data_IF_302114874282
#
_entry.id   IF_302114874282
#
_cell.length_a   1.000
_cell.length_b   1.000
_cell.length_c   1.000
_cell.angle_alpha   90.00
_cell.angle_beta   90.00
_cell.angle_gamma   90.00
#
_symmetry.space_group_name_H-M   'P 1'
#
loop_
_entity.id
_entity.type
_entity.pdbx_description
1 polymer ?
#
# COMPACT_ATOMS: atom_id res chain seq x y z
N UNK A 1 79.72 -24.45 -30.71
CA UNK A 1 79.31 -25.03 -29.33
C UNK A 1 78.02 -24.83 -29.24
N UNK A 2 77.10 -25.12 -29.86
CA UNK A 2 75.75 -25.30 -30.24
C UNK A 2 75.25 -25.58 -28.56
N UNK A 3 74.64 -25.52 -27.75
CA UNK A 3 73.75 -26.37 -26.87
C UNK A 3 72.44 -26.28 -26.86
N UNK A 4 71.93 -27.44 -27.14
CA UNK A 4 70.56 -27.73 -27.26
C UNK A 4 69.40 -27.37 -25.90
N UNK A 5 68.41 -26.29 -25.95
CA UNK A 5 67.67 -26.35 -24.24
C UNK A 5 66.33 -27.25 -25.31
N UNK A 6 66.15 -28.30 -24.38
CA UNK A 6 65.09 -28.69 -24.74
C UNK A 6 63.78 -28.62 -23.85
N UNK A 7 62.88 -28.08 -23.86
CA UNK A 7 61.67 -27.76 -23.43
C UNK A 7 60.96 -28.26 -22.44
N UNK A 8 60.78 -28.50 -21.28
CA UNK A 8 60.45 -29.23 -20.30
C UNK A 8 58.85 -29.51 -20.64
N UNK A 9 58.48 -30.81 -21.15
CA UNK A 9 57.13 -31.42 -21.24
C UNK A 9 56.63 -32.08 -19.73
N UNK A 10 55.87 -30.92 -19.00
CA UNK A 10 55.23 -30.89 -18.10
C UNK A 10 53.72 -31.92 -18.26
N UNK A 11 53.43 -32.66 -17.32
CA UNK A 11 51.84 -33.61 -17.78
C UNK A 11 51.21 -32.06 -17.83
N UNK A 12 50.47 -31.94 -18.73
CA UNK A 12 49.37 -30.80 -18.55
C UNK A 12 48.28 -31.59 -17.98
N UNK A 13 47.87 -30.60 -16.61
CA UNK A 13 46.83 -31.00 -16.05
C UNK A 13 45.53 -31.02 -16.46
N UNK A 14 44.47 -31.72 -16.15
CA UNK A 14 42.96 -31.95 -17.39
C UNK A 14 42.18 -30.38 -16.20
N UNK A 15 41.87 -30.06 -17.56
CA UNK A 15 41.22 -28.85 -17.15
C UNK A 15 40.02 -28.99 -15.90
N UNK A 16 40.26 -28.15 -15.25
CA UNK A 16 39.40 -28.16 -14.09
C UNK A 16 38.04 -28.57 -13.99
N UNK A 17 36.96 -29.61 -13.78
CA UNK A 17 36.09 -29.37 -14.02
C UNK A 17 35.18 -28.45 -13.31
N UNK A 18 34.19 -27.66 -14.23
CA UNK A 18 33.62 -26.85 -13.41
C UNK A 18 32.67 -27.48 -12.66
N UNK A 19 32.04 -26.83 -11.37
CA UNK A 19 31.76 -27.22 -10.04
C UNK A 19 30.39 -27.72 -10.55
N UNK A 20 30.03 -28.86 -10.58
CA UNK A 20 28.56 -29.30 -10.43
C UNK A 20 27.81 -29.00 -9.23
N UNK A 21 26.69 -27.80 -9.49
CA UNK A 21 25.96 -27.32 -8.93
C UNK A 21 24.72 -28.80 -8.40
N UNK A 22 24.55 -29.34 -7.88
CA UNK A 22 24.12 -30.23 -7.78
C UNK A 22 22.54 -30.43 -7.15
N UNK A 23 22.38 -29.29 -6.49
CA UNK A 23 20.91 -29.17 -5.79
C UNK A 23 20.50 -27.74 -5.56
N UNK A 24 19.02 -27.51 -6.04
CA UNK A 24 18.41 -26.28 -5.35
C UNK A 24 18.43 -25.60 -4.44
N UNK A 25 19.65 -26.24 -3.23
CA UNK A 25 19.46 -25.37 -2.24
C UNK A 25 20.93 -24.81 -2.54
N UNK A 26 22.01 -25.32 -3.56
CA UNK A 26 23.30 -24.68 -3.60
C UNK A 26 22.93 -23.31 -4.20
N UNK A 27 21.92 -23.38 -4.70
CA UNK A 27 21.74 -21.94 -5.81
C UNK A 27 20.96 -20.66 -4.80
N UNK A 28 20.10 -21.31 -3.41
CA UNK A 28 19.83 -20.44 -2.48
C UNK A 28 21.05 -19.89 -1.73
N UNK A 29 22.00 -20.29 -1.65
CA UNK A 29 23.26 -19.81 -0.90
C UNK A 29 24.05 -18.75 -1.60
N UNK A 30 23.50 -18.84 -3.13
CA UNK A 30 24.89 -17.88 -3.61
C UNK A 30 23.71 -16.79 -4.38
N UNK A 31 22.12 -16.51 -3.67
CA UNK A 31 21.81 -15.38 -4.12
C UNK A 31 21.82 -14.49 -3.06
N UNK A 32 22.67 -13.55 -2.81
CA UNK A 32 22.82 -12.48 -2.22
C UNK A 32 21.56 -12.54 -0.78
N UNK A 33 22.01 -11.96 0.06
CA UNK A 33 20.98 -11.67 1.19
C UNK A 33 19.96 -10.76 0.89
N UNK A 34 20.56 -9.70 0.33
CA UNK A 34 19.47 -8.33 0.18
C UNK A 34 18.90 -8.58 -1.25
N UNK A 35 18.93 -9.73 -2.34
CA UNK A 35 17.71 -10.18 -3.34
C UNK A 35 16.94 -10.71 -2.77
N UNK A 36 17.17 -11.42 -1.53
CA UNK A 36 16.17 -12.26 -0.97
C UNK A 36 15.46 -11.12 -0.10
N UNK A 37 16.09 -10.07 0.64
CA UNK A 37 15.32 -9.08 0.99
C UNK A 37 14.05 -8.08 0.30
N UNK A 38 14.69 -8.63 -1.13
CA UNK A 38 13.75 -7.55 -2.29
C UNK A 38 12.49 -8.65 -2.35
N UNK A 39 12.82 -9.63 -2.68
CA UNK A 39 11.83 -11.01 -2.88
C UNK A 39 10.64 -10.92 -1.87
N UNK A 40 10.50 -10.21 -0.18
CA UNK A 40 9.35 -10.19 0.50
C UNK A 40 8.10 -9.69 -0.11
N UNK A 41 7.21 -10.68 -1.03
CA UNK A 41 6.24 -9.35 -0.54
C UNK A 41 5.73 -8.84 -0.13
N UNK A 42 5.60 -7.32 -0.35
CA UNK A 42 5.51 -6.23 0.49
C UNK A 42 3.64 -6.72 1.08
N UNK A 43 4.02 -7.29 2.40
CA UNK A 43 3.00 -7.47 2.91
C UNK A 43 2.03 -6.03 3.10
N UNK A 44 0.68 -5.99 3.14
CA UNK A 44 -0.01 -4.92 2.63
C UNK A 44 -0.25 -4.45 4.21
N UNK A 45 -0.02 -3.69 4.70
CA UNK A 45 -0.13 -2.98 5.93
C UNK A 45 -2.00 -3.39 6.31
N UNK A 46 -2.11 -4.06 7.33
CA UNK A 46 -3.66 -4.54 7.62
C UNK A 46 -4.53 -2.85 7.67
N UNK A 47 -3.82 -1.32 8.08
CA UNK A 47 -4.36 -0.82 8.79
C UNK A 47 -4.59 0.24 6.93
N UNK A 48 -3.68 0.21 6.74
CA UNK A 48 -4.25 0.53 5.32
C UNK A 48 -5.71 0.12 4.32
N UNK A 49 -5.58 -1.30 4.39
CA UNK A 49 -7.01 -1.77 3.70
C UNK A 49 -8.06 -1.67 5.04
N UNK A 50 -7.87 -1.46 6.71
CA UNK A 50 -8.98 -1.15 7.12
C UNK A 50 -9.15 0.29 7.22
N UNK A 51 -8.20 1.29 6.47
CA UNK A 51 -9.02 2.84 6.40
C UNK A 51 -9.54 2.59 5.07
N UNK A 52 -8.96 2.19 3.85
CA UNK A 52 -9.82 1.64 2.73
C UNK A 52 -11.27 1.39 2.52
N UNK A 53 -11.50 0.22 3.86
CA UNK A 53 -12.75 0.12 4.00
C UNK A 53 -13.54 0.79 4.19
N UNK A 54 -13.26 1.40 5.77
CA UNK A 54 -13.99 2.84 6.50
C UNK A 54 -14.03 3.63 5.93
N UNK A 55 -13.49 4.46 4.72
CA UNK A 55 -13.44 5.18 3.43
C UNK A 55 -14.70 4.48 2.69
N UNK A 56 -14.83 3.18 1.73
CA UNK A 56 -15.62 2.35 1.48
C UNK A 56 -17.21 2.69 1.55
N UNK A 57 -17.05 2.16 3.01
CA UNK A 57 -18.24 2.05 4.37
C UNK A 57 -19.06 3.65 4.07
N UNK A 58 -18.50 4.52 4.27
CA UNK A 58 -18.75 5.58 4.11
C UNK A 58 -19.31 5.87 3.05
N UNK A 59 -18.59 5.34 1.98
CA UNK A 59 -19.34 6.01 0.43
C UNK A 59 -20.43 5.59 0.06
N UNK A 60 -20.74 4.15 0.95
CA UNK A 60 -22.01 3.66 0.98
C UNK A 60 -22.88 4.04 1.45
N UNK A 61 -22.58 4.36 3.08
CA UNK A 61 -24.24 5.16 3.58
C UNK A 61 -24.34 6.52 3.00
N UNK A 62 -23.42 6.97 2.73
CA UNK A 62 -23.77 8.17 1.41
C UNK A 62 -24.80 8.21 0.27
N UNK A 63 -24.45 6.95 -0.27
CA UNK A 63 -25.56 6.45 -1.25
C UNK A 63 -26.92 6.18 -0.54
N UNK A 64 -26.83 5.18 0.58
CA UNK A 64 -28.07 4.65 1.17
C UNK A 64 -28.76 5.86 1.82
N UNK A 65 -27.93 7.34 2.07
CA UNK A 65 -28.46 8.05 2.93
C UNK A 65 -29.70 8.75 1.95
N UNK A 66 -29.35 9.06 -0.04
CA UNK A 66 -29.71 9.78 -0.95
C UNK A 66 -31.09 8.92 -1.41
N UNK A 67 -31.21 7.41 -1.15
CA UNK A 67 -31.68 6.48 -1.94
C UNK A 67 -33.40 6.27 -0.68
N UNK A 68 -32.54 6.47 0.56
CA UNK A 68 -33.56 6.29 1.50
C UNK A 68 -34.50 7.42 2.25
N UNK A 69 -33.88 8.81 2.39
CA UNK A 69 -34.47 9.78 3.30
C UNK A 69 -34.71 10.30 2.03
N UNK A 70 -34.67 10.28 0.49
CA UNK A 70 -34.87 11.20 -0.34
C UNK A 70 -34.86 12.67 -0.01
N UNK A 71 -33.43 12.93 0.39
CA UNK A 71 -33.26 14.42 0.43
C UNK A 71 -33.25 15.32 -0.52
N UNK A 72 -33.58 17.16 -0.42
CA UNK A 72 -33.15 17.87 -1.23
C UNK A 72 -32.23 18.11 -2.50
N UNK A 73 -32.74 18.49 -3.77
CA UNK A 73 -31.81 17.84 -4.74
C UNK A 73 -30.38 18.34 -4.80
N UNK A 74 -29.92 19.62 -3.42
CA UNK A 74 -29.03 20.26 -3.23
C UNK A 74 -28.28 18.96 -2.54
N UNK A 75 -28.51 18.47 -1.17
CA UNK A 75 -28.29 17.81 -0.41
C UNK A 75 -27.57 16.30 -0.97
N UNK A 76 -28.72 15.75 -1.94
CA UNK A 76 -28.53 14.53 -2.92
C UNK A 76 -26.99 14.39 -3.42
N UNK A 77 -26.82 15.85 -3.96
CA UNK A 77 -25.98 15.99 -5.02
C UNK A 77 -24.59 16.25 -3.63
N UNK A 78 -24.34 16.80 -3.38
CA UNK A 78 -23.85 16.94 -2.35
C UNK A 78 -23.19 15.65 -1.86
N UNK A 79 -24.30 15.07 -1.12
CA UNK A 79 -23.86 13.39 -0.49
C UNK A 79 -23.27 12.20 -1.30
N UNK A 80 -24.03 12.16 -2.56
CA UNK A 80 -23.10 11.56 -3.85
C UNK A 80 -21.86 11.85 -4.27
N UNK A 81 -21.59 13.48 -4.46
CA UNK A 81 -20.37 13.42 -4.63
C UNK A 81 -19.31 13.10 -3.17
N UNK A 82 -19.62 13.66 -2.07
CA UNK A 82 -19.06 13.12 -1.38
C UNK A 82 -18.91 11.83 -0.97
N UNK A 83 -19.46 10.78 -1.41
CA UNK A 83 -19.93 9.40 -1.51
C UNK A 83 -18.74 8.81 -2.68
N UNK A 84 -18.88 9.64 -3.80
CA UNK A 84 -18.12 9.41 -4.83
C UNK A 84 -16.50 9.76 -4.68
N UNK A 85 -16.35 10.79 -3.84
CA UNK A 85 -14.94 11.07 -3.54
C UNK A 85 -14.58 10.04 -2.54
N UNK A 86 -14.93 9.42 -1.91
CA UNK A 86 -14.51 8.55 -0.32
C UNK A 86 -14.24 7.32 -1.26
N UNK A 87 -15.10 7.31 -2.21
CA UNK A 87 -15.31 5.98 -3.07
C UNK A 87 -13.82 5.86 -3.81
N UNK A 88 -13.34 6.61 -4.19
CA UNK A 88 -12.17 7.22 -5.23
C UNK A 88 -11.07 6.94 -4.27
N UNK A 89 -11.19 8.06 -3.31
CA UNK A 89 -10.26 7.66 -1.75
C UNK A 89 -9.86 6.49 -1.64
N UNK A 90 -11.11 5.59 -1.09
CA UNK A 90 -10.72 4.26 -0.40
C UNK A 90 -9.89 3.37 -1.53
N UNK A 91 -10.20 3.55 -2.85
CA UNK A 91 -9.40 2.99 -4.33
C UNK A 91 -8.03 3.12 -4.04
N UNK A 92 -7.62 4.53 -3.96
CA UNK A 92 -6.63 5.33 -4.39
C UNK A 92 -5.90 4.64 -3.02
N UNK A 93 -6.39 4.65 -1.72
CA UNK A 93 -5.52 4.09 -0.56
C UNK A 93 -5.28 2.76 -0.86
N UNK A 94 -6.30 1.86 -0.97
CA UNK A 94 -6.40 0.32 -1.12
C UNK A 94 -4.94 0.05 -2.28
N UNK A 95 -4.94 0.69 -3.11
CA UNK A 95 -3.87 0.53 -4.30
C UNK A 95 -2.50 1.23 -4.03
N UNK A 96 -2.48 1.74 -2.82
CA UNK A 96 -1.49 2.71 -2.67
C UNK A 96 -1.07 4.07 -3.43
N UNK A 97 -1.83 4.56 -4.23
CA UNK A 97 -1.49 5.07 -5.50
C UNK A 97 -1.18 6.95 -4.89
N UNK A 98 0.29 7.37 -5.30
CA UNK A 98 0.79 8.54 -4.53
C UNK A 98 -0.07 9.73 -3.91
N UNK A 99 -1.22 9.90 -5.18
CA UNK A 99 -2.04 10.70 -5.02
C UNK A 99 -3.50 9.99 -4.21
N UNK A 100 -3.04 9.04 -3.75
CA UNK A 100 -4.46 8.27 -2.43
C UNK A 100 -3.91 8.87 -1.46
N UNK A 101 -2.70 9.56 -0.67
CA UNK A 101 -1.91 10.13 0.32
C UNK A 101 -2.92 11.43 0.63
N UNK A 102 -2.64 12.34 -0.51
CA UNK A 102 -3.27 13.52 0.17
C UNK A 102 -4.62 13.42 0.23
N UNK A 103 -5.29 12.63 -0.89
CA UNK A 103 -6.95 12.66 -1.00
C UNK A 103 -7.47 11.73 0.73
N UNK A 104 -7.22 10.85 1.17
CA UNK A 104 -7.05 10.06 2.29
C UNK A 104 -7.04 11.26 3.50
N UNK A 105 -5.86 11.43 3.36
CA UNK A 105 -6.05 12.85 4.59
C UNK A 105 -6.89 13.85 4.73
N UNK A 106 -7.55 14.16 3.13
CA UNK A 106 -8.50 15.25 2.95
C UNK A 106 -9.63 15.20 3.52
N UNK A 107 -10.07 13.60 2.84
CA UNK A 107 -11.35 13.06 3.27
C UNK A 107 -11.01 12.91 4.81
N UNK A 108 -10.27 12.64 5.22
CA UNK A 108 -10.43 12.32 6.61
C UNK A 108 -10.79 13.77 7.30
N UNK A 109 -9.80 14.45 7.43
CA UNK A 109 -10.21 15.91 7.73
C UNK A 109 -11.44 16.71 7.34
N UNK A 110 -12.25 16.34 6.13
CA UNK A 110 -13.35 16.68 5.98
C UNK A 110 -14.66 15.85 6.89
N UNK A 111 -14.08 14.80 6.79
CA UNK A 111 -15.12 13.57 8.17
C UNK A 111 -15.01 14.05 9.48
N UNK A 112 -13.75 14.73 9.88
CA UNK A 112 -14.01 15.67 11.28
C UNK A 112 -14.50 16.56 11.30
N UNK A 113 -14.57 18.00 9.98
CA UNK A 113 -15.47 18.93 10.13
C UNK A 113 -16.69 18.07 10.25
N UNK A 114 -17.44 17.79 9.44
CA UNK A 114 -18.59 17.47 9.70
C UNK A 114 -18.76 16.72 11.05
N UNK A 115 -17.96 15.65 11.42
CA UNK A 115 -18.88 15.38 12.84
C UNK A 115 -18.64 16.42 13.92
N UNK A 116 -17.84 17.26 13.95
CA UNK A 116 -17.79 18.82 14.91
C UNK A 116 -19.40 19.47 14.61
N UNK A 117 -19.69 19.42 13.17
CA UNK A 117 -20.86 20.57 12.96
C UNK A 117 -21.76 19.25 13.23
N UNK A 118 -21.79 18.21 13.45
CA UNK A 118 -23.20 17.31 13.80
C UNK A 118 -23.23 17.23 15.17
N UNK A 119 -22.26 17.88 16.13
CA UNK A 119 -22.12 17.05 17.72
C UNK A 119 -23.31 17.63 18.37
N UNK A 120 -23.98 18.97 18.07
CA UNK A 120 -24.91 19.44 18.55
C UNK A 120 -26.29 18.98 17.94
N UNK A 121 -26.28 17.83 17.50
CA UNK A 121 -27.52 17.19 16.77
C UNK A 121 -27.57 15.65 17.33
N UNK A 122 -26.24 15.34 17.44
CA UNK A 122 -26.42 13.61 17.75
C UNK A 122 -24.71 13.41 17.76
N UNK A 123 -24.67 13.44 19.11
CA UNK A 123 -23.52 13.53 19.90
C UNK A 123 -22.41 12.20 19.80
N UNK A 124 -23.20 11.14 19.53
CA UNK A 124 -22.58 9.83 19.73
C UNK A 124 -22.45 9.99 18.04
N UNK A 125 -22.69 9.30 16.92
CA UNK A 125 -22.54 9.88 15.94
C UNK A 125 -21.46 10.79 15.56
N UNK A 126 -21.74 12.03 15.77
CA UNK A 126 -20.53 12.98 16.28
C UNK A 126 -19.19 12.19 15.95
N UNK A 127 -19.31 11.37 17.54
CA UNK A 127 -18.16 11.17 17.93
C UNK A 127 -17.26 9.91 17.13
N UNK A 128 -18.23 8.98 16.50
CA UNK A 128 -17.52 7.69 15.69
C UNK A 128 -17.33 9.02 14.53
N UNK A 129 -18.06 9.26 14.01
CA UNK A 129 -17.33 10.05 13.02
C UNK A 129 -16.35 10.88 12.78
N UNK A 130 -15.70 11.49 13.73
CA UNK A 130 -14.83 11.66 14.39
C UNK A 130 -13.71 11.22 14.65
N UNK A 131 -13.75 9.79 14.75
CA UNK A 131 -12.96 8.58 15.53
C UNK A 131 -12.25 8.06 14.28
N UNK A 132 -13.53 7.27 13.22
CA UNK A 132 -13.41 7.00 12.09
C UNK A 132 -12.45 7.84 11.03
N UNK A 133 -12.96 9.06 11.26
CA UNK A 133 -12.52 9.93 10.59
C UNK A 133 -10.54 10.35 10.69
N UNK A 134 -10.49 10.33 12.07
CA UNK A 134 -8.88 10.47 12.83
C UNK A 134 -8.27 9.44 12.66
N UNK A 135 -8.92 7.88 13.02
CA UNK A 135 -7.92 6.75 12.43
C UNK A 135 -7.60 6.91 10.98
N UNK A 136 -8.45 7.56 9.87
CA UNK A 136 -8.12 7.05 8.63
C UNK A 136 -7.33 8.21 8.03
N UNK A 137 -6.96 9.09 8.59
CA UNK A 137 -5.90 10.29 8.82
C UNK A 137 -4.36 9.85 9.13
N UNK A 138 -4.76 8.98 10.79
CA UNK A 138 -3.75 8.20 11.47
C UNK A 138 -3.26 7.52 10.62
N UNK A 139 -3.86 6.22 9.87
CA UNK A 139 -3.81 5.46 9.31
C UNK A 139 -2.42 5.46 8.03
N UNK A 140 -3.42 6.29 7.36
CA UNK A 140 -2.63 7.45 5.90
C UNK A 140 -1.64 7.96 6.30
N UNK A 141 -1.43 8.84 7.32
CA UNK A 141 -0.14 9.64 7.73
C UNK A 141 1.18 8.50 8.04
N UNK A 142 0.73 7.82 9.14
CA UNK A 142 1.70 6.49 9.62
C UNK A 142 2.00 5.77 8.35
N UNK A 143 1.24 5.61 7.43
CA UNK A 143 2.26 4.57 6.08
C UNK A 143 2.53 5.45 4.75
N UNK A 144 2.52 6.92 5.03
CA UNK A 144 3.65 7.52 3.94
C UNK A 144 4.47 6.95 3.50
N UNK A 145 5.16 6.07 3.71
CA UNK A 145 5.88 5.50 2.50
C UNK A 145 5.79 4.34 1.66
N UNK A 146 4.41 4.34 2.10
CA UNK A 146 4.13 2.99 1.36
C UNK A 146 2.98 3.15 -0.21
N UNK A 147 3.00 4.74 -0.04
CA UNK A 147 2.68 5.61 -1.45
C UNK A 147 3.95 6.12 -1.86
N UNK A 148 5.10 6.58 -1.97
CA UNK A 148 6.08 6.90 -2.22
C UNK A 148 6.77 5.95 -3.12
N UNK A 149 6.99 4.22 -2.84
CA UNK A 149 7.32 3.26 -3.77
C UNK A 149 6.86 3.15 -4.72
N UNK A 150 6.00 3.62 -5.76
CA UNK A 150 5.50 2.91 -6.85
C UNK A 150 6.31 3.51 -8.28
#
# INVERSE_FOLDING_TARGET
MMTSMEPPTGPSDPPAEPPRHSSFEDWQSVVPSDERAVARPLRRPPVLTTAAVVLLVAAVMNLLFVVGFRPSATVAVLSLAMGAAQGVGAFLVFIRHPVGYPIGIALGALGVVVGITRAGDDALSALMTIALSGFVIWAVASNRPSFTRG
#
